data_IF_913521685430
#
_entry.id   IF_913521685430
#
_cell.length_a   1.000
_cell.length_b   1.000
_cell.length_c   1.000
_cell.angle_alpha   90.00
_cell.angle_beta   90.00
_cell.angle_gamma   90.00
#
_symmetry.space_group_name_H-M   'P 1'
#
loop_
_entity.id
_entity.type
_entity.pdbx_description
1 polymer ?
#
# COMPACT_ATOMS: atom_id res chain seq x y z
N UNK A 1 19.36 9.22 -13.44
CA UNK A 1 19.36 7.68 -12.84
C UNK A 1 18.65 6.68 -13.43
N UNK A 2 17.23 6.28 -13.60
CA UNK A 2 16.71 5.48 -13.90
C UNK A 2 16.73 5.12 -15.30
N UNK A 3 16.82 6.17 -16.02
CA UNK A 3 16.79 5.99 -17.89
C UNK A 3 18.10 5.86 -18.07
N UNK A 4 19.26 5.84 -17.19
CA UNK A 4 20.33 6.15 -17.25
C UNK A 4 21.69 5.16 -16.93
N UNK A 5 22.34 5.66 -16.32
CA UNK A 5 23.58 5.01 -15.49
C UNK A 5 23.87 5.61 -14.53
N UNK A 6 24.19 4.65 -13.36
CA UNK A 6 24.72 5.57 -11.91
C UNK A 6 25.97 4.29 -11.31
N UNK A 7 26.77 4.99 -10.78
CA UNK A 7 27.75 4.14 -10.66
C UNK A 7 27.79 4.34 -8.91
N UNK A 8 28.47 3.36 -7.75
CA UNK A 8 28.26 3.46 -6.30
C UNK A 8 28.43 4.81 -6.20
N UNK A 9 29.45 5.57 -6.62
CA UNK A 9 30.12 6.96 -6.10
C UNK A 9 28.91 8.03 -6.58
N UNK A 10 28.43 8.02 -7.39
CA UNK A 10 27.07 8.72 -8.10
C UNK A 10 25.72 8.98 -6.54
N UNK A 11 25.52 7.52 -6.36
CA UNK A 11 24.47 6.83 -5.56
C UNK A 11 25.14 7.36 -4.17
N UNK A 12 26.39 7.18 -4.06
CA UNK A 12 26.57 7.80 -2.22
C UNK A 12 26.95 9.21 -2.38
N UNK A 13 27.08 9.81 -3.53
CA UNK A 13 26.75 11.78 -3.43
C UNK A 13 25.17 12.00 -2.94
N UNK A 14 24.41 11.00 -3.42
CA UNK A 14 22.67 11.19 -3.33
C UNK A 14 22.73 11.38 -0.95
N UNK A 15 23.65 11.13 -0.88
CA UNK A 15 23.47 11.35 0.89
C UNK A 15 23.17 12.45 1.48
N UNK A 16 23.64 13.76 0.47
CA UNK A 16 24.20 15.02 1.02
C UNK A 16 22.48 15.77 0.86
N UNK A 17 21.69 15.23 -0.34
CA UNK A 17 20.39 15.49 -0.49
C UNK A 17 19.45 14.76 0.84
N UNK A 18 19.28 13.97 0.49
CA UNK A 18 18.60 13.02 1.84
C UNK A 18 18.90 13.63 3.29
N UNK A 19 20.18 13.74 3.79
CA UNK A 19 20.74 14.42 4.34
C UNK A 19 20.30 16.01 4.63
N UNK A 20 20.35 16.77 4.16
CA UNK A 20 19.37 18.02 4.33
C UNK A 20 18.07 18.05 4.41
N UNK A 21 17.29 17.15 3.83
CA UNK A 21 16.17 16.97 3.70
C UNK A 21 16.01 16.57 5.16
N UNK A 22 15.95 15.26 5.52
CA UNK A 22 15.66 15.04 6.83
C UNK A 22 16.35 15.77 8.20
N UNK A 23 17.77 16.59 7.96
CA UNK A 23 18.07 17.40 8.93
C UNK A 23 16.94 18.83 9.09
N UNK A 24 16.25 18.75 7.81
CA UNK A 24 15.55 20.22 7.96
C UNK A 24 14.15 19.71 7.84
N UNK A 25 13.61 18.51 8.32
CA UNK A 25 12.53 17.98 8.27
C UNK A 25 11.33 18.76 8.50
N UNK A 26 11.34 19.89 9.45
CA UNK A 26 10.52 20.76 9.96
C UNK A 26 10.26 22.13 9.13
N UNK A 27 11.43 22.19 8.13
CA UNK A 27 10.68 23.06 6.79
C UNK A 27 10.45 22.63 5.89
N UNK A 28 10.56 21.40 5.46
CA UNK A 28 11.12 20.70 4.13
C UNK A 28 10.21 19.72 4.08
N UNK A 29 9.31 18.65 5.33
CA UNK A 29 8.55 17.92 5.03
C UNK A 29 7.28 18.23 4.93
N UNK A 30 6.69 19.31 4.89
CA UNK A 30 5.30 19.88 4.17
C UNK A 30 5.58 20.43 2.65
N UNK A 31 6.71 20.63 2.62
CA UNK A 31 7.07 21.03 0.84
C UNK A 31 7.06 19.98 -0.21
N UNK A 32 5.61 19.75 -1.20
CA UNK A 32 5.48 18.85 -1.70
C UNK A 32 7.07 18.78 -2.82
N UNK A 33 7.01 19.88 -3.30
CA UNK A 33 8.22 19.90 -4.12
C UNK A 33 9.48 19.20 -3.83
N UNK A 34 10.02 19.93 -2.50
CA UNK A 34 11.24 19.15 -1.60
C UNK A 34 11.28 17.44 -1.68
N UNK A 35 10.24 17.37 -0.80
CA UNK A 35 9.46 16.01 -0.90
C UNK A 35 9.63 15.01 -2.09
N UNK A 36 9.03 15.61 -3.13
CA UNK A 36 8.98 15.10 -4.27
C UNK A 36 10.47 15.03 -5.08
N UNK A 37 11.17 16.04 -4.91
CA UNK A 37 12.40 15.88 -5.51
C UNK A 37 13.29 14.62 -5.00
N UNK A 38 13.30 14.70 -3.38
CA UNK A 38 13.76 13.04 -2.73
C UNK A 38 12.99 11.79 -3.01
N UNK A 39 11.63 11.81 -2.99
CA UNK A 39 11.05 10.71 -3.34
C UNK A 39 11.82 10.22 -4.84
N UNK A 40 11.83 10.94 -6.10
CA UNK A 40 12.13 10.63 -7.78
C UNK A 40 13.78 10.35 -7.52
N UNK A 41 14.46 10.43 -6.51
CA UNK A 41 15.83 10.23 -6.34
C UNK A 41 15.99 8.71 -5.40
N UNK A 42 14.73 8.25 -4.74
CA UNK A 42 15.25 6.83 -3.59
C UNK A 42 14.53 6.26 -5.30
N UNK A 43 13.55 6.61 -5.99
CA UNK A 43 12.78 5.64 -6.86
C UNK A 43 13.79 5.73 -8.03
N UNK A 44 14.64 6.65 -8.66
CA UNK A 44 15.44 6.34 -8.98
C UNK A 44 16.61 5.43 -9.58
N UNK A 45 16.84 5.66 -8.05
CA UNK A 45 17.99 4.78 -7.85
C UNK A 45 17.57 3.09 -7.44
N UNK A 46 16.69 2.97 -6.49
CA UNK A 46 15.93 1.67 -6.70
C UNK A 46 15.62 1.01 -8.00
N UNK A 47 14.97 1.98 -9.12
CA UNK A 47 14.40 1.33 -10.29
C UNK A 47 15.99 0.86 -11.05
N UNK A 48 16.78 1.54 -11.54
CA UNK A 48 18.22 1.25 -11.68
C UNK A 48 19.10 0.34 -11.55
N UNK A 49 19.11 0.09 -10.09
CA UNK A 49 20.28 -0.58 -9.46
C UNK A 49 19.12 -1.88 -9.26
N UNK A 50 17.45 -2.19 -9.85
CA UNK A 50 17.18 -3.61 -9.98
C UNK A 50 17.61 -3.54 -11.30
N UNK A 51 17.25 -2.72 -12.23
CA UNK A 51 17.27 -3.11 -13.47
C UNK A 51 18.68 -3.81 -13.79
N UNK A 52 19.87 -3.09 -13.21
CA UNK A 52 21.10 -3.96 -13.34
C UNK A 52 21.02 -5.35 -12.92
N UNK A 53 20.05 -5.80 -11.73
CA UNK A 53 20.39 -7.48 -11.31
C UNK A 53 19.58 -7.97 -12.51
N UNK A 54 19.02 -7.87 -13.13
CA UNK A 54 18.40 -8.40 -14.50
C UNK A 54 19.23 -8.92 -15.67
N UNK A 55 20.48 -7.71 -15.68
CA UNK A 55 21.59 -8.05 -15.93
C UNK A 55 22.61 -9.12 -15.56
N UNK A 56 22.75 -9.67 -13.88
CA UNK A 56 23.72 -10.10 -13.88
C UNK A 56 23.09 -11.96 -13.37
N UNK A 57 23.96 -13.01 -13.12
CA UNK A 57 23.70 -14.21 -12.80
C UNK A 57 22.35 -14.34 -11.73
N UNK A 58 21.66 -15.41 -12.17
CA UNK A 58 20.93 -15.60 -11.31
C UNK A 58 19.92 -14.77 -10.36
N UNK A 59 20.32 -13.67 -11.23
CA UNK A 59 19.24 -12.15 -10.83
C UNK A 59 19.46 -11.71 -9.32
N UNK A 60 20.68 -11.83 -9.04
CA UNK A 60 21.61 -11.84 -7.65
C UNK A 60 21.95 -10.49 -7.78
N UNK A 61 21.81 -9.65 -6.68
CA UNK A 61 22.70 -8.25 -6.22
C UNK A 61 24.22 -8.51 -6.06
N UNK A 62 24.35 -9.63 -5.38
CA UNK A 62 25.64 -10.03 -4.98
C UNK A 62 26.78 -9.79 -6.62
N UNK A 63 26.14 -10.16 -7.67
CA UNK A 63 26.71 -9.72 -8.79
C UNK A 63 26.70 -8.33 -9.68
N UNK A 64 26.26 -7.39 -8.78
CA UNK A 64 26.17 -6.27 -9.00
C UNK A 64 27.33 -5.10 -8.29
N UNK A 65 27.77 -4.31 -9.28
CA UNK A 65 29.09 -3.26 -9.07
C UNK A 65 28.38 -2.66 -7.63
N UNK A 66 27.08 -2.60 -6.89
CA UNK A 66 26.57 -2.11 -6.11
C UNK A 66 26.13 -2.76 -4.60
N UNK A 67 26.42 -4.04 -4.65
CA UNK A 67 26.49 -4.81 -3.32
C UNK A 67 27.80 -4.83 -2.43
N UNK A 68 27.11 -4.56 -1.04
CA UNK A 68 28.29 -3.86 -0.60
C UNK A 68 28.86 -2.38 -0.90
N UNK A 69 28.55 -1.52 -1.33
CA UNK A 69 29.34 -0.22 -2.08
C UNK A 69 28.33 1.08 -2.08
N UNK A 70 27.11 0.64 -1.61
CA UNK A 70 26.01 2.09 -1.46
C UNK A 70 25.48 2.09 -0.15
N UNK A 71 26.32 1.00 0.74
CA UNK A 71 25.92 1.52 2.17
C UNK A 71 25.33 2.55 2.94
N UNK A 72 26.69 3.80 2.68
CA UNK A 72 26.43 5.00 3.06
C UNK A 72 24.69 5.74 2.77
N UNK A 73 24.56 5.26 1.45
CA UNK A 73 23.43 5.65 0.86
C UNK A 73 22.17 5.06 1.46
N UNK A 74 22.38 3.44 2.14
CA UNK A 74 21.68 2.71 2.41
C UNK A 74 20.82 3.00 3.71
N UNK A 75 22.45 3.50 4.52
CA UNK A 75 22.02 4.18 5.91
C UNK A 75 21.15 5.62 5.81
N UNK A 76 21.47 6.73 4.95
CA UNK A 76 20.50 7.63 5.14
C UNK A 76 19.00 7.94 4.28
N UNK A 77 18.67 6.57 3.49
CA UNK A 77 17.64 6.06 3.45
C UNK A 77 16.96 5.57 4.47
N UNK A 78 17.50 4.51 5.05
CA UNK A 78 16.80 4.03 6.69
C UNK A 78 16.76 4.75 7.72
N UNK A 79 17.33 5.98 7.56
CA UNK A 79 17.26 6.83 8.87
C UNK A 79 15.92 7.82 8.13
N UNK A 80 15.17 7.97 6.99
CA UNK A 80 14.07 8.46 6.40
C UNK A 80 13.00 7.22 7.01
N UNK A 81 12.99 5.92 7.09
CA UNK A 81 12.27 5.29 8.09
C UNK A 81 11.10 5.98 9.05
N UNK A 82 11.75 6.39 9.54
CA UNK A 82 11.39 7.56 11.41
C UNK A 82 11.67 8.86 11.34
N UNK A 83 10.53 9.60 11.55
CA UNK A 83 10.64 10.97 11.33
C UNK A 83 10.25 11.34 13.05
N UNK A 84 9.55 10.85 13.71
CA UNK A 84 9.76 11.23 15.00
C UNK A 84 8.00 11.85 14.98
N UNK A 85 7.63 12.97 15.72
CA UNK A 85 6.75 13.39 16.18
C UNK A 85 6.30 14.57 14.96
N UNK A 86 7.25 14.32 13.81
CA UNK A 86 6.88 15.34 12.57
C UNK A 86 6.15 15.09 11.76
N UNK A 87 5.79 13.18 12.13
CA UNK A 87 4.91 12.67 11.19
C UNK A 87 3.75 13.34 10.90
N UNK A 88 3.36 14.14 9.63
CA UNK A 88 2.02 14.02 9.55
C UNK A 88 1.65 13.63 7.98
N UNK A 89 0.61 14.53 7.73
CA UNK A 89 -0.54 13.95 6.24
C UNK A 89 0.13 14.23 5.11
N UNK A 90 0.74 15.20 5.06
CA UNK A 90 1.56 16.08 3.97
C UNK A 90 3.21 15.21 3.32
N UNK A 91 3.58 14.60 4.59
CA UNK A 91 5.02 13.92 4.80
C UNK A 91 5.06 12.49 4.87
N UNK A 92 3.96 11.66 5.55
CA UNK A 92 3.38 10.36 5.76
C UNK A 92 3.80 9.86 4.45
N UNK A 93 3.47 10.21 2.75
CA UNK A 93 3.70 9.38 2.04
C UNK A 93 5.37 9.34 1.38
N UNK A 94 5.93 10.06 2.12
CA UNK A 94 7.35 10.12 1.68
C UNK A 94 8.05 9.11 2.54
N UNK A 95 7.64 8.87 4.10
CA UNK A 95 7.85 8.15 5.03
C UNK A 95 7.71 6.61 4.27
N UNK A 96 6.18 6.37 4.00
CA UNK A 96 6.19 5.32 3.47
C UNK A 96 6.46 4.90 2.22
N UNK A 97 7.34 5.34 1.38
CA UNK A 97 8.43 5.13 0.36
C UNK A 97 9.74 4.83 1.03
N UNK A 98 10.23 5.66 1.82
CA UNK A 98 11.37 5.37 2.53
C UNK A 98 11.31 4.00 3.27
N UNK A 99 10.17 3.48 3.61
CA UNK A 99 10.12 2.34 4.35
C UNK A 99 10.32 1.13 3.44
N UNK A 100 9.09 1.42 1.93
CA UNK A 100 9.26 0.41 1.16
C UNK A 100 10.71 0.10 0.05
N UNK A 101 11.15 1.09 -0.31
CA UNK A 101 12.49 1.49 -0.47
C UNK A 101 13.66 0.84 0.12
N UNK A 102 13.62 1.12 1.48
CA UNK A 102 14.93 0.01 2.73
C UNK A 102 14.65 -1.23 2.63
N UNK A 103 12.94 -1.93 2.64
CA UNK A 103 12.84 -3.10 2.20
C UNK A 103 13.43 -3.63 1.20
N UNK A 104 13.24 -3.21 -0.39
CA UNK A 104 13.90 -3.54 -1.75
C UNK A 104 15.18 -3.46 -1.79
N UNK A 105 15.74 -2.81 -1.20
CA UNK A 105 17.37 -2.28 -1.13
C UNK A 105 18.37 -2.95 -0.36
N UNK A 106 17.66 -3.33 0.34
CA UNK A 106 18.07 -4.34 1.79
C UNK A 106 19.28 -5.14 1.31
N UNK A 107 18.95 -6.01 -0.13
CA UNK A 107 19.61 -7.35 -1.15
C UNK A 107 20.86 -6.50 -1.17
N UNK A 108 21.22 -5.02 -1.34
CA UNK A 108 22.62 -4.88 -1.33
C UNK A 108 23.33 -4.61 -0.42
N UNK A 109 22.96 -5.17 0.81
CA UNK A 109 23.82 -5.33 1.86
C UNK A 109 24.19 -6.52 2.23
N UNK A 110 25.30 -6.32 2.76
CA UNK A 110 26.56 -7.61 3.30
C UNK A 110 25.21 -7.94 4.64
N UNK A 111 24.97 -7.20 5.28
CA UNK A 111 24.38 -7.73 6.90
C UNK A 111 23.05 -7.06 6.25
N UNK A 112 22.50 -7.66 5.48
CA UNK A 112 20.78 -7.35 5.79
C UNK A 112 20.31 -7.05 6.87
N UNK A 113 20.15 -7.61 8.01
CA UNK A 113 19.55 -6.63 10.08
C UNK A 113 19.71 -5.25 9.78
N UNK A 114 20.35 -4.70 9.14
CA UNK A 114 20.80 -3.40 9.35
C UNK A 114 19.07 -2.85 8.85
N UNK A 115 19.26 -3.10 7.68
CA UNK A 115 17.89 -2.49 6.71
C UNK A 115 16.33 -3.14 7.60
N UNK A 116 16.72 -4.80 8.18
CA UNK A 116 15.66 -4.59 9.25
C UNK A 116 15.29 -3.98 10.38
N UNK A 117 16.50 -4.04 10.90
CA UNK A 117 16.21 -2.93 12.06
C UNK A 117 16.18 -1.74 12.26
N UNK A 118 16.22 -0.55 10.68
CA UNK A 118 15.06 0.41 10.46
C UNK A 118 13.82 -0.15 10.65
N UNK A 119 13.43 -0.89 9.38
CA UNK A 119 11.72 -1.71 9.98
C UNK A 119 11.30 -1.78 11.18
N UNK A 120 12.14 -2.05 11.90
CA UNK A 120 11.75 -2.54 12.98
C UNK A 120 11.65 -1.38 14.04
N UNK A 121 12.35 -0.49 13.79
CA UNK A 121 12.64 0.93 14.53
C UNK A 121 11.38 1.82 14.01
N UNK A 122 10.92 1.72 12.80
CA UNK A 122 9.45 2.09 12.33
C UNK A 122 8.35 1.82 12.91
N UNK A 123 8.12 0.21 13.18
CA UNK A 123 7.38 -0.53 14.07
C UNK A 123 7.07 -0.37 15.32
N UNK A 124 8.10 0.17 16.41
CA UNK A 124 8.40 0.90 17.30
C UNK A 124 8.03 2.31 17.58
N UNK A 125 8.02 3.07 16.32
CA UNK A 125 7.83 4.30 16.76
C UNK A 125 6.62 4.66 16.25
N UNK A 126 5.85 3.67 15.41
CA UNK A 126 4.62 3.76 14.71
C UNK A 126 3.60 3.39 15.44
N UNK A 127 2.43 4.19 15.78
CA UNK A 127 0.91 3.22 16.13
C UNK A 127 0.93 1.96 15.77
N UNK A 128 0.55 0.63 16.32
CA UNK A 128 0.05 -0.34 16.15
C UNK A 128 -1.16 -0.25 15.07
N UNK A 129 -0.33 -1.15 13.50
CA UNK A 129 -2.01 -0.72 12.44
C UNK A 129 -1.92 0.64 11.80
N UNK A 130 -1.01 1.35 12.25
CA UNK A 130 -1.05 2.37 11.30
C UNK A 130 -0.20 2.26 9.79
N UNK A 131 -0.35 3.50 9.01
CA UNK A 131 0.27 2.83 7.51
C UNK A 131 1.51 2.54 7.47
N UNK A 132 2.09 3.27 8.34
CA UNK A 132 4.14 3.00 8.62
C UNK A 132 4.37 1.80 9.12
N UNK A 133 3.53 1.29 10.30
CA UNK A 133 3.73 -0.06 10.80
C UNK A 133 3.12 -1.19 9.67
N UNK A 134 2.12 -0.80 9.12
CA UNK A 134 1.68 -2.17 8.59
C UNK A 134 2.72 -1.94 7.30
N UNK A 135 3.19 -1.25 6.82
CA UNK A 135 4.58 -1.30 5.71
C UNK A 135 5.65 -1.60 5.82
N UNK A 136 5.93 -1.67 7.25
CA UNK A 136 7.64 -1.93 7.80
C UNK A 136 6.74 -3.35 7.72
N UNK A 137 6.03 -3.52 8.83
CA UNK A 137 5.96 -5.34 8.18
C UNK A 137 5.73 -5.82 6.95
N UNK A 138 5.00 -5.25 6.48
CA UNK A 138 5.09 -5.85 4.67
C UNK A 138 6.36 -6.31 4.10
N UNK A 139 7.45 -5.16 4.20
CA UNK A 139 8.58 -4.97 3.43
C UNK A 139 9.45 -6.04 4.30
N UNK A 140 9.52 -6.20 5.86
CA UNK A 140 10.09 -7.76 6.59
C UNK A 140 9.53 -8.85 5.49
N UNK A 141 7.86 -9.20 6.07
CA UNK A 141 7.75 -10.25 4.77
C UNK A 141 8.35 -10.72 3.71
N UNK A 142 7.80 -9.45 2.76
CA UNK A 142 8.51 -9.77 1.33
C UNK A 142 9.83 -9.69 1.20
N UNK A 143 10.73 -8.89 1.62
CA UNK A 143 12.16 -8.76 1.42
C UNK A 143 13.10 -9.40 2.56
N UNK A 144 12.51 -9.82 3.30
CA UNK A 144 13.56 -10.56 4.84
C UNK A 144 12.92 -11.62 5.23
N UNK A 145 11.85 -12.33 4.41
CA UNK A 145 11.12 -13.89 4.57
C UNK A 145 10.85 -13.83 5.65
N UNK A 146 9.93 -12.71 6.05
CA UNK A 146 9.06 -12.46 7.38
C UNK A 146 9.95 -12.76 8.98
N UNK A 147 10.85 -12.00 8.77
CA UNK A 147 11.85 -12.35 9.86
C UNK A 147 12.66 -10.48 10.65
N UNK A 148 12.52 -10.65 11.81
CA UNK A 148 13.29 -9.52 12.36
C UNK A 148 14.35 -9.88 12.15
N UNK A 149 15.54 -8.80 12.59
CA UNK A 149 16.71 -8.83 12.72
C UNK A 149 17.31 -9.54 13.87
N UNK A 150 16.89 -10.29 14.52
CA UNK A 150 17.07 -11.28 15.24
C UNK A 150 16.91 -12.37 14.97
N UNK A 151 16.03 -12.82 13.86
CA UNK A 151 15.60 -13.67 13.17
C UNK A 151 14.19 -14.73 13.71
N UNK A 152 13.74 -13.45 14.58
CA UNK A 152 12.35 -14.25 14.93
C UNK A 152 11.52 -13.84 13.74
N UNK A 153 10.42 -14.89 13.51
CA UNK A 153 8.95 -14.96 12.89
C UNK A 153 8.11 -13.58 13.16
N UNK A 154 8.07 -12.74 12.15
CA UNK A 154 6.53 -11.61 12.21
C UNK A 154 5.84 -12.29 11.30
N UNK A 155 4.41 -12.48 12.36
CA UNK A 155 3.23 -13.02 11.83
C UNK A 155 2.25 -11.84 11.24
N UNK A 156 3.16 -11.71 9.88
CA UNK A 156 2.28 -10.56 9.01
C UNK A 156 1.03 -10.95 8.29
N UNK A 157 0.68 -12.23 8.94
CA UNK A 157 -0.70 -12.65 8.54
C UNK A 157 -2.15 -12.19 9.55
N UNK A 158 -1.06 -11.89 10.84
CA UNK A 158 -1.85 -11.78 11.74
C UNK A 158 -2.21 -9.94 11.78
N UNK A 159 -1.43 -9.49 11.84
CA UNK A 159 -1.10 -8.10 11.33
C UNK A 159 -2.05 -7.49 10.17
N UNK A 160 -2.37 -8.33 9.50
CA UNK A 160 -3.44 -8.20 8.30
C UNK A 160 -4.98 -8.16 8.77
N UNK A 161 -4.94 -9.73 10.03
CA UNK A 161 -6.16 -9.66 10.48
C UNK A 161 -6.73 -9.31 11.48
N UNK A 162 -5.78 -8.37 12.20
CA UNK A 162 -6.21 -7.16 13.17
C UNK A 162 -6.47 -6.18 12.43
N UNK A 163 -5.64 -5.61 11.22
CA UNK A 163 -5.62 -4.46 10.86
C UNK A 163 -7.29 -4.07 9.70
N UNK A 164 -7.99 -5.52 9.38
CA UNK A 164 -9.07 -5.99 8.45
C UNK A 164 -10.03 -5.58 10.05
N UNK A 165 -9.96 -6.09 11.03
CA UNK A 165 -11.01 -5.58 12.29
C UNK A 165 -11.17 -4.06 12.36
N UNK A 166 -9.46 -3.71 12.59
CA UNK A 166 -9.53 -2.26 13.24
C UNK A 166 -10.38 -1.37 11.79
N UNK A 167 -9.90 -1.84 10.72
CA UNK A 167 -10.47 -0.73 9.51
C UNK A 167 -11.64 -1.04 8.87
N UNK A 168 -12.37 -2.20 9.03
CA UNK A 168 -13.60 -2.59 8.67
C UNK A 168 -14.30 -3.91 10.00
N UNK A 169 -14.52 -2.94 10.60
CA UNK A 169 -15.11 -3.84 12.26
C UNK A 169 -16.45 -3.99 11.58
N UNK A 170 -17.64 -2.97 11.23
CA UNK A 170 -18.85 -3.68 10.83
C UNK A 170 -19.09 -4.67 9.30
N UNK A 171 -20.06 -5.35 9.86
CA UNK A 171 -20.25 -6.47 8.89
C UNK A 171 -22.06 -6.30 8.65
N UNK A 172 -22.73 -6.18 7.37
CA UNK A 172 -24.01 -6.26 6.80
C UNK A 172 -24.22 -7.12 5.60
N UNK A 173 -25.43 -8.04 6.42
CA UNK A 173 -25.66 -8.95 5.33
C UNK A 173 -26.75 -8.83 4.81
N UNK A 174 -26.88 -9.35 3.72
CA UNK A 174 -28.33 -9.15 2.62
C UNK A 174 -28.50 -10.58 1.44
N UNK A 175 -29.67 -10.94 0.98
CA UNK A 175 -29.94 -11.95 0.18
C UNK A 175 -29.57 -13.04 1.01
N UNK A 176 -29.83 -13.19 2.19
CA UNK A 176 -29.09 -14.90 2.82
C UNK A 176 -27.70 -15.14 2.82
N UNK A 177 -26.96 -13.76 2.97
CA UNK A 177 -25.70 -14.25 2.89
C UNK A 177 -24.87 -14.01 1.47
N UNK A 178 -25.67 -14.06 0.06
CA UNK A 178 -24.88 -13.59 -1.18
C UNK A 178 -24.84 -11.80 -1.39
N UNK A 179 -24.95 -11.09 -1.06
CA UNK A 179 -24.41 -9.98 -0.70
C UNK A 179 -24.20 -9.27 1.17
N UNK A 180 -22.83 -9.18 1.00
CA UNK A 180 -22.20 -8.88 2.35
C UNK A 180 -21.26 -7.51 2.29
N UNK A 181 -21.36 -6.38 2.99
CA UNK A 181 -20.76 -5.37 3.13
C UNK A 181 -20.25 -5.19 4.56
N UNK A 182 -18.73 -5.24 3.91
CA UNK A 182 -17.33 -5.26 5.16
C UNK A 182 -17.22 -3.41 5.04
N UNK A 183 -17.29 -3.39 5.96
CA UNK A 183 -16.71 -1.47 6.53
C UNK A 183 -16.31 -0.90 7.47
N UNK A 184 -16.27 0.44 7.61
CA UNK A 184 -15.39 0.90 8.72
C UNK A 184 -16.50 1.76 9.27
N UNK A 185 -16.10 1.76 10.25
CA UNK A 185 -16.93 2.29 12.11
C UNK A 185 -17.82 3.67 11.22
N UNK A 186 -17.21 4.64 10.54
CA UNK A 186 -18.04 5.69 9.75
C UNK A 186 -19.12 5.78 8.95
N UNK A 187 -18.65 4.57 7.84
CA UNK A 187 -19.68 4.24 7.18
C UNK A 187 -21.13 4.34 7.61
N UNK A 188 -22.22 4.75 7.50
CA UNK A 188 -23.29 4.99 8.00
C UNK A 188 -24.72 3.93 7.61
N UNK A 189 -25.29 3.22 7.73
CA UNK A 189 -26.49 2.28 7.79
C UNK A 189 -26.92 2.68 6.65
N UNK A 190 -27.52 3.82 7.20
CA UNK A 190 -28.32 4.71 5.40
C UNK A 190 -27.62 4.25 5.03
N UNK A 191 -26.34 4.63 4.82
CA UNK A 191 -25.85 4.39 2.99
C UNK A 191 -25.43 2.84 2.66
N UNK A 192 -25.52 1.88 3.53
CA UNK A 192 -25.28 0.64 3.72
C UNK A 192 -26.42 0.39 2.79
N UNK A 193 -27.83 0.56 3.22
CA UNK A 193 -29.12 0.44 2.37
C UNK A 193 -28.93 0.55 1.15
N UNK A 194 -28.76 2.01 1.09
CA UNK A 194 -29.00 2.46 -0.48
C UNK A 194 -27.74 1.90 -1.33
N UNK A 195 -27.14 1.28 -0.67
CA UNK A 195 -26.36 0.87 -1.74
C UNK A 195 -26.94 -0.26 -1.97
N UNK A 196 -27.48 -1.68 -1.44
CA UNK A 196 -28.19 -2.51 -1.50
C UNK A 196 -29.09 -2.18 -2.67
N UNK A 197 -30.03 -1.23 -2.57
CA UNK A 197 -31.22 -1.34 -3.19
C UNK A 197 -30.75 -0.55 -4.61
N UNK A 198 -29.64 0.48 -4.50
CA UNK A 198 -28.81 0.63 -5.79
C UNK A 198 -28.65 -0.33 -6.95
N UNK A 199 -28.10 -1.45 -6.28
CA UNK A 199 -27.43 -2.87 -6.68
C UNK A 199 -28.84 -3.69 -7.31
N UNK A 200 -29.97 -3.41 -6.69
CA UNK A 200 -31.47 -3.68 -7.42
C UNK A 200 -32.25 -3.43 -8.22
N UNK A 201 -31.57 -1.71 -8.55
CA UNK A 201 -32.02 -1.37 -9.34
C UNK A 201 -31.43 -1.30 -10.94
N UNK A 202 -29.77 -1.15 -10.25
CA UNK A 202 -28.88 -1.74 -11.70
C UNK A 202 -28.96 -2.75 -12.53
N UNK A 203 -29.30 -3.90 -11.61
CA UNK A 203 -29.71 -5.41 -12.20
C UNK A 203 -30.65 -5.28 -12.61
N UNK A 204 -32.01 -4.75 -12.05
CA UNK A 204 -33.27 -4.94 -13.25
C UNK A 204 -32.59 -4.12 -14.01
N UNK A 205 -32.11 -3.46 -14.49
CA UNK A 205 -31.88 -2.74 -16.00
C UNK A 205 -31.29 -3.20 -16.73
N UNK A 206 -29.82 -3.87 -16.05
CA UNK A 206 -28.98 -4.75 -16.82
C UNK A 206 -29.33 -6.09 -17.07
N UNK A 207 -30.62 -6.61 -16.44
CA UNK A 207 -31.20 -7.77 -16.66
C UNK A 207 -32.62 -7.91 -18.33
N UNK A 208 -32.65 -6.44 -17.78
CA UNK A 208 -33.76 -6.08 -19.21
C UNK A 208 -33.09 -5.92 -20.57
N UNK A 209 -32.05 -5.49 -20.67
CA UNK A 209 -31.10 -5.43 -21.65
C UNK A 209 -30.32 -6.46 -22.27
N UNK A 210 -29.91 -7.37 -21.03
CA UNK A 210 -29.16 -8.63 -21.33
C UNK A 210 -29.94 -9.84 -21.84
N UNK A 211 -31.18 -9.76 -21.18
CA UNK A 211 -32.43 -10.69 -20.94
C UNK A 211 -31.70 -12.40 -20.55
N UNK A 212 -30.49 -11.91 -19.69
CA UNK A 212 -30.22 -13.44 -19.02
C UNK A 212 -30.06 -13.35 -17.64
N UNK A 213 -30.49 -13.61 -16.78
CA UNK A 213 -30.37 -13.79 -15.47
C UNK A 213 -29.89 -14.71 -14.70
N UNK A 214 -29.82 -16.04 -15.08
CA UNK A 214 -28.69 -17.01 -14.78
C UNK A 214 -27.18 -16.67 -15.20
N UNK A 215 -26.94 -17.09 -14.11
CA UNK A 215 -25.17 -17.03 -13.87
C UNK A 215 -24.23 -18.11 -15.14
N UNK A 216 -23.64 -17.54 -15.82
CA UNK A 216 -22.88 -17.83 -16.52
C UNK A 216 -22.17 -19.80 -16.47
N UNK A 217 -21.76 -19.38 -15.42
CA UNK A 217 -20.81 -20.70 -14.17
C UNK A 217 -21.44 -20.54 -12.79
N UNK A 218 -21.20 -21.92 -12.48
CA UNK A 218 -21.84 -22.17 -11.34
C UNK A 218 -20.57 -22.33 -10.49
N UNK A 219 -20.84 -22.18 -8.96
CA UNK A 219 -19.47 -21.71 -8.08
C UNK A 219 -18.32 -20.74 -7.96
N UNK A 220 -18.64 -19.51 -8.90
CA UNK A 220 -17.95 -18.68 -8.64
C UNK A 220 -17.76 -18.09 -7.78
N UNK A 221 -16.54 -17.51 -7.55
CA UNK A 221 -16.72 -16.69 -6.01
C UNK A 221 -17.65 -14.98 -6.21
N UNK A 222 -18.30 -14.91 -7.37
CA UNK A 222 -19.51 -14.00 -7.43
C UNK A 222 -20.89 -14.06 -7.02
N UNK A 223 -20.92 -15.62 -6.42
CA UNK A 223 -22.05 -16.29 -6.04
C UNK A 223 -22.10 -16.01 -4.93
N UNK A 224 -21.43 -15.04 -4.00
CA UNK A 224 -21.34 -14.24 -2.81
C UNK A 224 -20.68 -12.77 -2.87
N UNK A 225 -21.40 -11.62 -3.70
CA UNK A 225 -20.93 -10.59 -3.56
C UNK A 225 -20.28 -10.02 -2.34
N UNK A 226 -19.09 -9.87 -2.42
CA UNK A 226 -18.34 -8.79 -0.82
C UNK A 226 -18.33 -7.53 -1.41
N UNK A 227 -18.65 -6.79 -0.41
CA UNK A 227 -18.31 -5.30 -0.87
C UNK A 227 -17.52 -4.42 0.51
N UNK A 228 -16.37 -4.26 0.02
CA UNK A 228 -15.49 -3.72 1.22
C UNK A 228 -15.14 -2.00 1.53
N UNK A 229 -16.00 -1.35 2.07
CA UNK A 229 -15.89 -0.10 2.14
C UNK A 229 -14.51 0.76 3.42
N UNK A 230 -13.81 1.32 3.13
CA UNK A 230 -12.86 2.34 4.12
C UNK A 230 -13.60 2.95 4.71
N UNK A 231 -13.44 4.06 5.82
CA UNK A 231 -13.66 4.83 6.29
C UNK A 231 -13.58 6.36 5.26
N UNK A 232 -12.82 6.50 4.74
CA UNK A 232 -11.63 7.49 3.74
C UNK A 232 -10.92 6.98 2.89
N UNK A 233 -10.09 7.91 1.93
CA UNK A 233 -9.47 7.59 1.43
C UNK A 233 -8.29 7.24 1.72
N UNK A 234 -7.87 7.86 2.80
CA UNK A 234 -6.43 7.52 3.24
C UNK A 234 -6.58 5.84 3.73
N UNK A 235 -7.36 5.75 5.05
CA UNK A 235 -7.20 4.08 5.28
C UNK A 235 -7.30 3.08 4.08
N UNK A 236 -8.01 3.52 2.71
CA UNK A 236 -8.30 2.75 1.37
C UNK A 236 -7.07 2.50 1.14
N UNK A 237 -6.19 3.19 1.47
CA UNK A 237 -4.42 2.87 0.78
C UNK A 237 -3.76 1.73 1.33
N UNK A 238 -4.30 1.71 2.49
CA UNK A 238 -4.00 -0.15 3.13
C UNK A 238 -4.14 -1.16 2.64
N UNK A 239 -5.51 -1.09 1.52
CA UNK A 239 -6.08 -1.98 1.07
C UNK A 239 -5.09 -3.04 0.28
N UNK A 240 -3.73 -1.81 -0.83
CA UNK A 240 -2.78 -2.54 -1.37
C UNK A 240 -2.03 -3.05 -0.54
N UNK A 241 -1.67 -3.19 0.85
CA UNK A 241 -0.78 -4.19 1.73
C UNK A 241 -2.03 -5.16 2.16
N UNK A 242 -2.93 -5.26 2.55
CA UNK A 242 -3.39 -5.97 3.64
C UNK A 242 -4.44 -7.01 2.04
N UNK A 243 -4.96 -6.50 1.42
CA UNK A 243 -5.44 -7.33 0.06
C UNK A 243 -4.49 -7.26 -1.43
N UNK A 244 -3.88 -6.37 -1.41
CA UNK A 244 -3.12 -6.94 -2.52
C UNK A 244 -3.34 -6.05 -3.85
N UNK A 245 -4.30 -4.97 -4.02
CA UNK A 245 -5.11 -4.53 -4.80
C UNK A 245 -4.85 -3.18 -5.22
N UNK A 246 -4.75 -2.68 -6.14
CA UNK A 246 -4.21 -1.41 -6.69
C UNK A 246 -5.13 -0.48 -5.52
N UNK A 247 -4.72 0.42 -5.65
CA UNK A 247 -5.56 1.61 -4.49
C UNK A 247 -5.39 3.36 -5.69
N UNK A 248 -4.83 3.32 -6.11
CA UNK A 248 -4.81 4.14 -7.44
C UNK A 248 -6.04 4.58 -8.27
N UNK A 249 -7.26 4.35 -7.40
CA UNK A 249 -8.57 4.18 -8.21
C UNK A 249 -9.61 4.84 -7.16
N UNK A 250 -10.55 5.18 -7.53
CA UNK A 250 -12.09 5.57 -6.18
C UNK A 250 -12.50 4.11 -5.78
N UNK A 251 -12.41 3.01 -6.58
CA UNK A 251 -13.00 1.56 -6.22
C UNK A 251 -12.44 0.64 -7.08
N UNK A 252 -12.54 -0.60 -6.80
CA UNK A 252 -11.87 -1.88 -7.65
C UNK A 252 -12.50 -2.97 -7.31
N UNK A 253 -13.79 -3.57 -8.07
CA UNK A 253 -14.07 -4.85 -8.60
C UNK A 253 -13.09 -5.70 -8.82
N UNK A 254 -13.04 -6.81 -8.12
CA UNK A 254 -11.86 -8.34 -8.18
C UNK A 254 -12.98 -9.37 -8.88
N UNK A 255 -13.27 -9.74 -10.01
CA UNK A 255 -14.06 -11.00 -10.05
C UNK A 255 -13.76 -12.01 -9.22
N UNK A 256 -12.61 -12.50 -9.32
CA UNK A 256 -11.82 -13.71 -8.98
C UNK A 256 -11.87 -14.00 -7.47
N UNK A 257 -12.12 -13.30 -6.82
CA UNK A 257 -12.56 -13.17 -5.16
C UNK A 257 -14.03 -12.75 -5.15
N UNK A 258 -15.00 -12.25 -6.14
CA UNK A 258 -16.47 -11.73 -6.03
C UNK A 258 -16.30 -10.76 -4.97
N UNK A 259 -15.27 -9.51 -4.69
CA UNK A 259 -15.35 -8.56 -4.14
C UNK A 259 -14.59 -6.99 -4.62
N UNK A 260 -15.58 -6.17 -4.41
CA UNK A 260 -15.27 -4.75 -4.74
C UNK A 260 -14.82 -3.95 -3.32
N UNK A 261 -13.72 -3.63 -3.85
CA UNK A 261 -13.13 -2.78 -2.37
C UNK A 261 -13.27 -0.85 -3.17
N UNK A 262 -13.93 -0.13 -2.29
CA UNK A 262 -13.78 0.89 -2.12
C UNK A 262 -13.84 1.73 -0.58
N UNK A 263 -14.16 3.13 -0.31
CA UNK A 263 -14.10 3.81 0.36
C UNK A 263 -15.55 4.91 0.85
N UNK A 264 -15.36 5.35 1.78
CA UNK A 264 -16.56 6.69 1.89
C UNK A 264 -16.08 7.40 1.49
N UNK A 265 -16.40 8.58 0.91
CA UNK A 265 -15.90 10.19 0.24
C UNK A 265 -17.26 10.93 0.38
N UNK A 266 -16.23 12.48 1.14
CA UNK A 266 -16.89 13.77 0.57
C UNK A 266 -16.93 14.33 -0.57
N UNK A 267 -17.83 15.05 -1.12
CA UNK A 267 -17.75 15.81 -2.66
C UNK A 267 -15.99 15.87 -3.25
N UNK A 268 -15.34 16.96 -1.95
CA UNK A 268 -14.11 17.29 -1.86
C UNK A 268 -13.55 16.63 -2.50
N UNK A 269 -12.96 15.18 -2.03
CA UNK A 269 -12.57 14.08 -2.27
C UNK A 269 -12.43 13.40 -3.85
N UNK A 270 -13.91 13.49 -3.90
CA UNK A 270 -14.02 12.60 -5.37
C UNK A 270 -15.62 13.72 -6.38
N UNK A 271 -15.47 13.17 -7.64
CA UNK A 271 -16.42 14.08 -8.20
C UNK A 271 -17.87 12.91 -8.23
N UNK A 272 -17.22 12.07 -8.15
CA UNK A 272 -18.43 10.84 -7.38
C UNK A 272 -18.74 10.38 -5.95
N UNK A 273 -20.01 10.20 -5.95
CA UNK A 273 -20.33 9.72 -4.13
C UNK A 273 -20.14 8.16 -4.65
N UNK A 274 -20.38 7.97 -2.94
CA UNK A 274 -19.90 6.36 -3.22
C UNK A 274 -21.42 5.38 -3.74
N UNK A 275 -22.68 5.95 -3.70
CA UNK A 275 -23.47 5.57 -5.00
C UNK A 275 -23.16 5.30 -6.23
N UNK A 276 -22.99 6.46 -6.76
CA UNK A 276 -22.60 6.49 -8.10
C UNK A 276 -21.47 5.60 -8.65
N UNK A 277 -19.95 5.89 -8.00
CA UNK A 277 -19.32 4.56 -8.04
C UNK A 277 -19.27 3.17 -8.07
N UNK A 278 -20.37 2.86 -6.63
CA UNK A 278 -20.89 1.88 -6.73
C UNK A 278 -22.04 1.35 -7.79
N UNK A 279 -22.69 2.15 -8.14
CA UNK A 279 -23.59 1.73 -9.94
C UNK A 279 -23.16 1.58 -10.37
N UNK A 280 -21.93 2.21 -11.06
CA UNK A 280 -21.22 2.47 -11.74
C UNK A 280 -20.10 0.92 -11.93
N UNK A 281 -19.51 0.38 -10.40
CA UNK A 281 -18.71 -1.40 -10.82
C UNK A 281 -19.45 -2.43 -10.26
N UNK A 282 -20.58 -2.25 -9.75
CA UNK A 282 -21.35 -2.96 -9.71
C UNK A 282 -22.00 -4.11 -10.99
N UNK A 283 -22.08 -3.12 -11.99
CA UNK A 283 -22.14 -3.65 -13.36
C UNK A 283 -21.04 -4.59 -14.13
N UNK A 284 -19.15 -4.39 -13.70
CA UNK A 284 -18.53 -5.74 -13.76
C UNK A 284 -18.96 -6.80 -12.85
#
# INVERSE_FOLDING_TARGET
>A
IGNASADPEVINNCIYVLSDFKDNIDKYGSNYSKGNAVFNLMKGIDYYTNSVIYNTKGYDAKNTEFYNRIDPYMERLESLCTIGDKLNNDNAWLVNNALYYTGRMGKFREDPSISQRALERAMKEYPYLSYQYIEAANDLDLNFGGKNSSGNDIDFNKIKADAREKYLPKTYTFDDGKFVVKAGDKVTEEKIKRLYWASKEVKAQFMRVVQNDKALEEGNPDDILTVVIYNSPEEYKLNRIINGFSTDNGGIYIENIGTFFTYERTPEESIYTLEELFRHEFTH
#
